data_IF_345453276496
#
_entry.id   IF_345453276496
#
_cell.length_a   1.000
_cell.length_b   1.000
_cell.length_c   1.000
_cell.angle_alpha   90.00
_cell.angle_beta   90.00
_cell.angle_gamma   90.00
#
_symmetry.space_group_name_H-M   'P 1'
#
loop_
_entity.id
_entity.type
_entity.pdbx_description
1 polymer ?
#
# COMPACT_ATOMS: atom_id res chain seq x y z
N UNK A 1 12.38 6.63 -19.95
CA UNK A 1 12.90 7.81 -19.12
C UNK A 1 12.69 7.18 -17.71
N UNK A 2 13.01 6.34 -16.70
CA UNK A 2 12.46 6.13 -15.53
C UNK A 2 11.87 7.26 -14.44
N UNK A 3 12.15 8.93 -15.17
CA UNK A 3 11.08 9.36 -14.59
C UNK A 3 9.38 9.51 -14.82
N UNK A 4 9.25 9.01 -16.16
CA UNK A 4 8.05 9.58 -16.96
C UNK A 4 7.24 8.30 -16.12
N UNK A 5 7.52 6.77 -16.12
CA UNK A 5 7.16 5.97 -15.46
C UNK A 5 6.48 6.45 -13.94
N UNK A 6 8.00 6.69 -13.37
CA UNK A 6 7.51 7.01 -12.08
C UNK A 6 6.19 8.57 -12.20
N UNK A 7 6.13 9.51 -12.81
CA UNK A 7 5.08 10.24 -12.95
C UNK A 7 3.75 9.79 -13.04
N UNK A 8 3.98 8.78 -14.51
CA UNK A 8 2.61 8.40 -14.41
C UNK A 8 2.11 7.50 -13.05
N UNK A 9 3.05 6.47 -12.65
CA UNK A 9 2.31 5.45 -11.26
C UNK A 9 2.08 7.33 -10.39
N UNK A 10 2.79 8.05 -10.21
CA UNK A 10 1.71 8.49 -9.22
C UNK A 10 1.00 9.27 -9.98
N UNK A 11 0.40 9.69 -11.11
CA UNK A 11 -0.74 10.56 -11.61
C UNK A 11 -2.08 9.16 -11.06
N UNK A 12 -1.59 8.28 -11.07
CA UNK A 12 -2.27 6.72 -11.69
C UNK A 12 -3.03 6.86 -10.05
N UNK A 13 -1.55 6.31 -9.02
CA UNK A 13 -2.08 6.01 -7.27
C UNK A 13 -2.94 7.36 -6.91
N UNK A 14 -3.24 8.29 -7.64
CA UNK A 14 -3.90 9.35 -6.87
C UNK A 14 -5.19 9.46 -7.27
N UNK A 15 -5.05 9.46 -9.01
CA UNK A 15 -6.67 8.62 -9.91
C UNK A 15 -7.50 7.71 -8.47
N UNK A 16 -6.29 6.54 -8.54
CA UNK A 16 -6.91 5.43 -7.39
C UNK A 16 -7.47 5.92 -6.41
N UNK A 17 -6.93 6.57 -5.18
CA UNK A 17 -7.24 7.10 -4.53
C UNK A 17 -8.72 7.78 -4.18
N UNK A 18 -8.69 8.73 -5.55
CA UNK A 18 -9.74 9.53 -6.09
C UNK A 18 -11.13 8.60 -5.76
N UNK A 19 -10.90 7.60 -6.72
CA UNK A 19 -12.40 6.65 -7.48
C UNK A 19 -12.47 5.68 -6.27
N UNK A 20 -11.11 4.77 -5.81
CA UNK A 20 -11.81 3.95 -4.72
C UNK A 20 -11.10 4.12 -3.62
N UNK A 21 -10.68 5.01 -2.74
CA UNK A 21 -10.38 5.68 -1.72
C UNK A 21 -9.85 4.42 -0.97
N UNK A 22 -10.30 3.79 -0.18
CA UNK A 22 -9.44 2.61 0.97
C UNK A 22 -9.36 1.38 0.25
N UNK A 23 -10.09 1.23 -1.19
CA UNK A 23 -9.62 -0.12 -2.27
C UNK A 23 -9.05 -0.07 -2.91
N UNK A 24 -8.39 1.53 -3.22
CA UNK A 24 -7.26 1.38 -3.88
C UNK A 24 -6.28 0.84 -3.73
N UNK A 25 -5.54 0.26 -3.07
CA UNK A 25 -5.03 -0.88 -2.71
C UNK A 25 -4.92 -1.92 -3.47
N UNK A 26 -6.26 -2.33 -3.41
CA UNK A 26 -7.00 -3.78 -3.64
C UNK A 26 -6.95 -3.87 -5.17
N UNK A 27 -7.49 -2.48 -6.06
CA UNK A 27 -7.54 -2.53 -7.19
C UNK A 27 -6.56 -2.81 -7.83
N UNK A 28 -4.97 -2.12 -7.48
CA UNK A 28 -3.60 -1.80 -7.98
C UNK A 28 -3.05 -3.61 -7.25
N UNK A 29 -3.83 -4.45 -6.85
CA UNK A 29 -2.77 -5.84 -6.84
C UNK A 29 -3.71 -6.14 -7.95
N UNK A 30 -4.83 -6.19 -8.08
CA UNK A 30 -5.91 -6.98 -9.21
C UNK A 30 -4.98 -6.81 -10.38
N UNK A 31 -4.77 -5.64 -10.17
CA UNK A 31 -3.93 -5.04 -12.14
C UNK A 31 -2.67 -5.61 -12.20
N UNK A 32 -1.96 -5.61 -11.39
CA UNK A 32 -0.64 -6.39 -10.97
C UNK A 32 -0.61 -8.01 -11.26
N UNK A 33 -1.85 -8.72 -10.67
CA UNK A 33 -1.83 -10.09 -11.08
C UNK A 33 -1.95 -9.81 -12.72
N UNK A 34 -2.73 -9.28 -12.83
CA UNK A 34 -3.12 -9.47 -14.62
C UNK A 34 -2.69 -9.39 -15.29
N UNK A 35 -1.49 -8.64 -14.98
CA UNK A 35 -0.25 -8.13 -15.66
C UNK A 35 1.23 -9.02 -15.99
N UNK A 36 1.21 -9.50 -14.50
CA UNK A 36 2.06 -11.54 -14.33
C UNK A 36 1.33 -12.38 -14.72
N UNK A 37 0.07 -12.20 -14.93
CA UNK A 37 -0.43 -13.12 -15.40
C UNK A 37 -0.31 -13.05 -17.59
N UNK A 38 -0.17 -11.71 -17.95
CA UNK A 38 0.07 -11.36 -19.52
C UNK A 38 1.17 -11.66 -19.63
N UNK A 39 2.53 -12.15 -18.49
CA UNK A 39 3.93 -11.79 -18.65
C UNK A 39 4.22 -10.54 -19.24
N UNK A 40 3.34 -9.12 -18.78
CA UNK A 40 3.76 -8.25 -19.02
C UNK A 40 4.18 -7.38 -17.74
N UNK A 41 6.00 -8.16 -17.56
CA UNK A 41 6.41 -7.38 -15.96
C UNK A 41 6.66 -6.11 -15.88
N UNK A 42 6.65 -5.65 -17.39
CA UNK A 42 6.88 -3.22 -17.13
C UNK A 42 5.55 -3.04 -16.85
N UNK A 43 4.27 -3.78 -17.02
CA UNK A 43 3.44 -3.37 -16.61
C UNK A 43 3.45 -3.58 -14.78
N UNK A 44 3.49 -4.87 -14.59
CA UNK A 44 3.40 -5.46 -13.12
C UNK A 44 4.74 -4.49 -12.48
N UNK A 45 6.05 -4.00 -13.02
CA UNK A 45 6.77 -3.32 -12.07
C UNK A 45 5.79 -2.18 -12.29
N UNK A 46 5.68 -1.59 -12.76
CA UNK A 46 4.67 0.31 -12.75
C UNK A 46 3.33 -0.13 -11.96
N UNK A 47 2.70 -1.39 -11.39
CA UNK A 47 1.75 -1.50 -10.62
C UNK A 47 2.48 -1.43 -9.51
N UNK A 48 3.50 -2.17 -9.40
CA UNK A 48 3.90 -2.37 -7.65
C UNK A 48 4.51 -0.81 -7.26
N UNK A 49 5.30 -0.36 -7.93
CA UNK A 49 5.54 1.00 -7.84
C UNK A 49 4.21 1.89 -7.47
N UNK A 50 2.93 1.77 -8.04
CA UNK A 50 1.73 2.31 -7.57
C UNK A 50 1.46 1.71 -6.20
N UNK A 51 1.50 0.46 -5.94
CA UNK A 51 1.09 -0.15 -4.67
C UNK A 51 1.86 0.79 -3.70
N UNK A 52 3.45 0.99 -3.68
CA UNK A 52 4.19 1.58 -2.62
C UNK A 52 4.15 2.51 -2.56
N UNK A 53 3.60 3.39 -3.57
CA UNK A 53 3.31 5.07 -3.51
C UNK A 53 1.79 4.88 -2.68
N UNK A 54 1.11 3.97 -2.80
CA UNK A 54 -0.39 3.84 -2.53
C UNK A 54 -0.23 3.63 -0.77
N UNK A 55 0.88 3.24 -0.38
CA UNK A 55 1.17 2.60 1.35
C UNK A 55 1.70 3.68 2.04
N UNK A 56 2.93 4.55 0.82
CA UNK A 56 3.14 5.90 1.70
C UNK A 56 2.88 6.79 2.14
N UNK A 57 1.45 6.78 0.94
CA UNK A 57 0.73 7.57 0.97
C UNK A 57 -0.83 7.65 2.23
N UNK A 58 -0.91 6.02 2.95
CA UNK A 58 -1.77 6.32 4.08
C UNK A 58 -1.26 6.85 5.02
N UNK A 59 -2.03 8.23 5.86
CA UNK A 59 -1.53 9.05 6.75
C UNK A 59 -1.52 7.64 7.91
N UNK A 60 -0.21 7.72 8.55
CA UNK A 60 -0.23 6.81 9.76
C UNK A 60 -1.14 6.75 10.49
N UNK A 61 -2.29 5.81 10.10
CA UNK A 61 -3.44 5.60 11.14
C UNK A 61 -2.21 4.81 12.35
N UNK A 62 -2.60 6.08 13.26
CA UNK A 62 -1.79 5.62 14.67
C UNK A 62 -2.67 4.22 15.41
N UNK A 63 -1.78 3.17 14.66
CA UNK A 63 -2.41 1.94 15.88
C UNK A 63 -0.87 2.38 16.90
N UNK A 64 -0.70 3.35 17.51
CA UNK A 64 -0.08 2.99 18.59
C UNK A 64 -0.75 2.32 19.60
N UNK A 65 -0.71 0.94 19.11
CA UNK A 65 -1.14 -0.05 20.51
C UNK A 65 -0.33 0.03 21.82
N UNK A 66 -1.23 1.13 22.71
CA UNK A 66 -0.67 1.53 24.31
C UNK A 66 -0.65 0.30 24.71
N UNK A 67 0.81 -0.40 24.61
CA UNK A 67 0.78 -1.25 25.85
C UNK A 67 0.41 -1.57 26.82
N UNK A 68 -1.14 -1.69 26.92
CA UNK A 68 -1.59 -1.41 28.86
C UNK A 68 -0.57 -2.26 29.56
N UNK A 69 0.06 -1.53 30.71
CA UNK A 69 1.13 -2.23 31.58
C UNK A 69 0.27 -3.04 32.11
N UNK A 70 0.64 -4.35 32.39
CA UNK A 70 0.42 -5.53 33.63
C UNK A 70 1.09 -4.95 34.33
N UNK A 71 0.55 -4.37 35.58
CA UNK A 71 1.01 -4.75 36.91
C UNK A 71 1.08 -5.87 37.29
N UNK A 72 2.06 -7.09 37.13
CA UNK A 72 1.95 -8.24 37.82
C UNK A 72 2.19 -8.17 39.17
N UNK A 73 0.78 -8.52 39.75
CA UNK A 73 0.85 -8.77 41.29
C UNK A 73 1.22 -10.01 41.97
N UNK A 74 2.57 -10.44 41.86
CA UNK A 74 3.10 -12.22 42.83
C UNK A 74 2.47 -11.96 43.95
N UNK A 75 1.65 -12.23 44.85
CA UNK A 75 1.59 -12.63 46.02
C UNK A 75 2.88 -13.90 46.25
N UNK A 76 3.74 -13.56 47.46
CA UNK A 76 4.19 -14.27 48.34
C UNK A 76 3.22 -15.36 48.59
N UNK A 77 3.91 -16.49 48.79
CA UNK A 77 3.64 -17.52 49.53
C UNK A 77 5.08 -17.91 49.73
#
# INVERSE_FOLDING_TARGET
MLDDDERLARQEAFWLLKEFGAEAPLYAAMKAEKAIEQKDFGRCARWKRILDILADSKPAASVQLKSAGAKSAVSKY
#
